data_IF_649385199401
#
_entry.id   IF_649385199401
#
_cell.length_a   1.000
_cell.length_b   1.000
_cell.length_c   1.000
_cell.angle_alpha   90.00
_cell.angle_beta   90.00
_cell.angle_gamma   90.00
#
_symmetry.space_group_name_H-M   'P 1'
#
loop_
_entity.id
_entity.type
_entity.pdbx_description
1 polymer ?
#
# COMPACT_ATOMS: atom_id res chain seq x y z
N UNK A 1 -4.03 -22.97 42.73
CA UNK A 1 -2.75 -22.43 42.47
C UNK A 1 -3.19 -23.62 41.06
N UNK A 2 -3.19 -25.01 41.29
CA UNK A 2 -3.34 -26.32 39.68
C UNK A 2 -4.57 -25.73 38.80
N UNK A 3 -5.56 -25.50 39.63
CA UNK A 3 -6.84 -25.10 38.78
C UNK A 3 -6.74 -24.11 38.12
N UNK A 4 -6.21 -22.90 38.17
CA UNK A 4 -5.81 -21.82 37.60
C UNK A 4 -4.95 -21.95 36.69
N UNK A 5 -3.72 -22.72 36.72
CA UNK A 5 -2.92 -22.80 35.88
C UNK A 5 -3.45 -23.67 34.71
N UNK A 6 -4.25 -24.52 35.00
CA UNK A 6 -4.95 -25.70 34.29
C UNK A 6 -6.29 -24.88 33.20
N UNK A 7 -6.87 -23.81 33.27
CA UNK A 7 -7.69 -22.87 33.05
C UNK A 7 -6.85 -21.80 31.77
N UNK A 8 -6.00 -21.45 32.41
CA UNK A 8 -4.74 -20.34 31.78
C UNK A 8 -4.40 -20.99 30.85
N UNK A 9 -3.91 -22.44 30.82
CA UNK A 9 -3.50 -23.63 29.57
C UNK A 9 -4.27 -23.79 28.50
N UNK A 10 -5.42 -24.19 29.35
CA UNK A 10 -6.99 -24.33 28.01
C UNK A 10 -7.07 -23.16 27.28
N UNK A 11 -7.22 -22.15 28.00
CA UNK A 11 -7.48 -20.70 27.27
C UNK A 11 -6.10 -20.25 25.93
N UNK A 12 -5.08 -20.32 26.73
CA UNK A 12 -4.17 -20.79 25.55
C UNK A 12 -3.93 -21.17 24.86
N UNK A 13 -4.08 -22.60 24.22
CA UNK A 13 -4.12 -23.79 23.71
C UNK A 13 -5.31 -23.26 22.54
N UNK A 14 -6.16 -23.08 22.97
CA UNK A 14 -7.72 -22.20 22.23
C UNK A 14 -7.63 -21.41 21.63
N UNK A 15 -6.70 -20.48 22.10
CA UNK A 15 -6.09 -19.36 21.26
C UNK A 15 -5.14 -19.45 20.03
N UNK A 16 -4.62 -20.49 20.53
CA UNK A 16 -3.29 -21.08 19.57
C UNK A 16 -4.09 -21.96 18.48
N UNK A 17 -4.97 -22.78 18.72
CA UNK A 17 -5.71 -23.67 17.54
C UNK A 17 -6.49 -22.65 16.67
N UNK A 18 -6.80 -21.39 17.92
CA UNK A 18 -7.59 -20.51 16.46
C UNK A 18 -7.34 -20.11 15.98
N UNK A 19 -5.85 -19.86 15.75
CA UNK A 19 -4.83 -18.55 15.10
C UNK A 19 -4.46 -19.79 14.03
N UNK A 20 -4.16 -21.29 14.23
CA UNK A 20 -3.61 -22.19 13.46
C UNK A 20 -4.73 -22.48 12.37
N UNK A 21 -6.10 -22.61 12.50
CA UNK A 21 -7.27 -22.70 11.85
C UNK A 21 -7.66 -21.60 11.21
N UNK A 22 -7.52 -20.65 11.22
CA UNK A 22 -7.56 -19.11 10.68
C UNK A 22 -6.62 -19.03 9.67
N UNK A 23 -5.16 -19.66 9.87
CA UNK A 23 -4.05 -19.19 9.16
C UNK A 23 -4.15 -20.48 7.81
N UNK A 24 -5.18 -22.04 8.57
CA UNK A 24 -5.03 -22.67 7.48
C UNK A 24 -6.08 -23.06 6.36
N UNK A 25 -7.24 -22.30 7.14
CA UNK A 25 -8.57 -22.69 6.60
C UNK A 25 -9.32 -21.71 6.35
N UNK A 26 -9.13 -20.53 6.93
CA UNK A 26 -9.39 -19.01 7.09
C UNK A 26 -9.93 -18.62 5.55
N UNK A 27 -11.30 -17.85 4.93
CA UNK A 27 -11.48 -17.48 4.26
C UNK A 27 -10.40 -16.17 3.55
N UNK A 28 -10.33 -15.06 4.19
CA UNK A 28 -9.81 -13.97 4.21
C UNK A 28 -8.47 -13.83 5.27
N UNK A 29 -7.41 -15.04 4.80
CA UNK A 29 -6.57 -15.26 4.75
C UNK A 29 -5.39 -14.44 4.07
N UNK A 30 -3.95 -14.64 4.52
CA UNK A 30 -2.86 -14.48 3.20
C UNK A 30 -2.26 -16.11 2.96
N UNK A 31 -1.63 -16.56 1.69
CA UNK A 31 -1.18 -17.43 1.31
C UNK A 31 0.28 -17.22 1.58
N UNK A 32 1.32 -17.63 2.81
CA UNK A 32 2.68 -17.83 3.26
C UNK A 32 3.51 -18.50 2.67
N UNK A 33 4.81 -17.68 2.30
CA UNK A 33 6.17 -19.28 1.65
C UNK A 33 6.15 -19.58 3.11
N UNK A 34 5.92 -20.99 2.87
CA UNK A 34 6.43 -22.09 3.16
C UNK A 34 5.04 -22.31 4.82
N UNK A 35 4.16 -21.57 4.54
CA UNK A 35 2.89 -21.64 5.88
C UNK A 35 3.92 -20.89 6.88
N UNK A 36 4.55 -20.46 6.41
CA UNK A 36 5.13 -19.69 7.76
C UNK A 36 4.15 -18.37 8.37
N UNK A 37 3.13 -18.47 9.18
CA UNK A 37 2.40 -17.83 10.32
C UNK A 37 3.52 -16.35 10.81
N UNK A 38 4.37 -16.56 10.91
CA UNK A 38 5.50 -15.66 11.82
C UNK A 38 6.01 -14.73 10.63
N UNK A 39 5.85 -14.48 9.13
CA UNK A 39 6.17 -14.32 7.74
C UNK A 39 5.86 -12.55 7.98
N UNK A 40 4.92 -11.85 8.34
CA UNK A 40 4.68 -10.32 9.07
C UNK A 40 5.01 -9.74 10.57
N UNK A 41 6.28 -10.49 10.60
CA UNK A 41 6.86 -10.32 12.04
C UNK A 41 7.68 -9.06 12.19
N UNK A 42 8.73 -8.75 10.69
CA UNK A 42 9.59 -7.69 10.79
C UNK A 42 9.05 -6.81 10.26
N UNK A 43 7.75 -6.75 9.91
CA UNK A 43 6.94 -5.30 9.32
C UNK A 43 6.54 -5.05 10.44
N UNK A 44 5.84 -5.91 11.21
CA UNK A 44 5.33 -5.33 12.85
C UNK A 44 6.22 -4.75 14.02
N UNK A 45 7.36 -5.17 13.79
CA UNK A 45 8.48 -4.75 15.00
C UNK A 45 8.87 -3.75 14.42
N UNK A 46 9.08 -3.30 12.77
CA UNK A 46 9.73 -1.69 12.44
C UNK A 46 7.94 -1.13 12.72
N UNK A 47 6.77 -1.31 12.29
CA UNK A 47 5.72 -0.47 12.63
C UNK A 47 5.75 0.14 14.57
N UNK A 48 5.97 -1.07 14.93
CA UNK A 48 5.88 -0.76 17.10
C UNK A 48 7.36 -0.27 17.26
N UNK A 49 8.32 -0.06 16.17
CA UNK A 49 9.19 0.80 16.78
C UNK A 49 9.36 2.39 16.38
N UNK A 50 9.05 2.50 14.95
CA UNK A 50 8.16 3.79 14.44
C UNK A 50 7.73 4.62 15.58
N UNK A 51 6.91 4.08 16.50
CA UNK A 51 6.20 4.78 17.64
C UNK A 51 7.39 5.29 18.10
N UNK A 52 8.22 4.52 18.71
CA UNK A 52 8.98 4.96 19.96
C UNK A 52 10.34 6.10 19.04
N UNK A 53 10.57 5.39 17.80
CA UNK A 53 11.69 6.03 17.41
C UNK A 53 11.78 7.69 16.73
N UNK A 54 10.31 7.70 17.13
CA UNK A 54 9.76 8.84 15.66
C UNK A 54 10.28 8.50 14.31
N UNK A 55 10.33 7.27 14.08
CA UNK A 55 10.17 7.31 12.43
C UNK A 55 8.96 6.66 11.70
N UNK A 56 9.68 6.97 10.77
CA UNK A 56 8.30 6.67 9.22
C UNK A 56 8.49 5.57 8.77
N UNK A 57 7.33 4.42 8.84
CA UNK A 57 7.88 3.21 7.84
C UNK A 57 6.89 3.53 6.78
N UNK A 58 7.45 3.44 5.80
CA UNK A 58 6.69 3.43 4.04
C UNK A 58 6.27 1.60 3.57
N UNK A 59 4.95 1.69 3.80
CA UNK A 59 4.55 0.57 2.58
C UNK A 59 3.91 1.26 1.46
N UNK A 60 4.41 0.47 0.43
CA UNK A 60 4.22 1.16 -0.80
C UNK A 60 3.64 0.27 -1.76
N UNK A 61 2.26 0.50 -2.02
CA UNK A 61 0.68 -0.05 -2.60
C UNK A 61 1.27 0.03 -3.94
N UNK A 62 1.56 -0.75 -4.84
CA UNK A 62 1.54 -0.64 -6.28
C UNK A 62 0.48 -1.26 -6.68
N UNK A 63 0.13 -0.79 -8.16
CA UNK A 63 -1.07 -1.65 -8.41
C UNK A 63 -1.94 -0.61 -9.67
N UNK A 64 -3.03 -1.75 -10.09
CA UNK A 64 -3.18 -1.10 -11.34
C UNK A 64 -4.49 -0.40 -11.64
N UNK A 65 -5.54 -0.20 -12.16
CA UNK A 65 -6.87 1.00 -12.14
C UNK A 65 -7.62 1.06 -10.84
N UNK A 66 -7.68 -0.39 -9.86
CA UNK A 66 -8.39 -0.69 -8.82
C UNK A 66 -7.81 -0.09 -7.96
N UNK A 67 -6.62 0.80 -7.92
CA UNK A 67 -5.69 1.50 -6.90
C UNK A 67 -6.19 2.81 -7.17
N UNK A 68 -7.08 3.41 -8.63
CA UNK A 68 -7.09 4.51 -8.64
C UNK A 68 -7.95 5.16 -7.86
N UNK A 69 -7.75 6.92 -7.82
CA UNK A 69 -8.62 7.69 -6.95
C UNK A 69 -8.36 7.79 -5.64
N UNK A 70 -7.28 6.51 -5.20
CA UNK A 70 -6.93 6.48 -3.80
C UNK A 70 -8.12 5.29 -2.92
N UNK A 71 -8.71 4.93 -3.66
CA UNK A 71 -9.99 4.25 -3.25
C UNK A 71 -9.64 2.96 -1.89
N UNK A 72 -8.82 2.12 -2.63
CA UNK A 72 -8.08 1.10 -1.51
C UNK A 72 -7.53 1.35 -0.10
N UNK A 73 -5.72 2.13 -0.78
CA UNK A 73 -4.90 2.28 -0.09
C UNK A 73 -5.59 3.25 0.58
N UNK A 74 -6.44 4.31 0.69
CA UNK A 74 -6.75 5.35 2.06
C UNK A 74 -7.32 4.26 3.06
N UNK A 75 -8.41 2.99 2.89
CA UNK A 75 -8.51 2.64 3.69
C UNK A 75 -7.78 1.68 4.69
N UNK A 76 -6.98 1.56 3.84
CA UNK A 76 -5.57 0.34 4.38
C UNK A 76 -5.27 1.37 5.58
N UNK A 77 -4.85 2.91 4.88
CA UNK A 77 -3.83 4.04 5.40
C UNK A 77 -4.30 4.78 6.91
N UNK A 78 -5.67 4.59 6.66
CA UNK A 78 -6.83 5.03 7.73
C UNK A 78 -6.52 4.20 8.99
N UNK A 79 -6.99 2.42 8.50
CA UNK A 79 -6.39 1.71 9.83
C UNK A 79 -5.45 1.93 10.04
N UNK A 80 -4.46 1.66 9.51
CA UNK A 80 -2.87 1.34 9.80
C UNK A 80 -2.46 2.85 10.51
N UNK A 81 -2.83 3.59 10.53
CA UNK A 81 -2.36 5.21 10.73
C UNK A 81 -3.11 5.21 12.28
N UNK A 82 -4.38 4.81 12.28
CA UNK A 82 -5.15 4.82 13.55
C UNK A 82 -4.07 3.81 14.87
N UNK A 83 -4.06 2.40 14.36
CA UNK A 83 -3.24 1.35 15.08
C UNK A 83 -2.14 1.96 15.33
N UNK A 84 -1.07 2.44 14.18
CA UNK A 84 0.38 1.96 14.51
C UNK A 84 1.06 3.69 14.69
N UNK A 85 -0.29 4.76 14.67
CA UNK A 85 0.22 6.64 14.51
C UNK A 85 0.74 6.65 13.09
N UNK A 86 0.86 7.88 12.72
CA UNK A 86 1.16 8.49 11.69
C UNK A 86 -0.14 9.48 10.67
N UNK A 87 -0.11 10.35 9.49
CA UNK A 87 -0.78 10.67 9.21
C UNK A 87 -0.19 11.15 7.73
N UNK A 88 -0.56 12.07 6.97
CA UNK A 88 -0.98 12.49 5.39
C UNK A 88 -0.94 11.37 4.70
N UNK A 89 -1.32 11.62 3.30
CA UNK A 89 -1.71 10.84 2.36
C UNK A 89 -0.32 9.67 1.67
N UNK A 90 0.54 9.76 2.13
CA UNK A 90 2.03 9.53 1.93
C UNK A 90 3.31 10.04 0.48
N UNK A 91 3.45 9.14 -0.47
CA UNK A 91 4.50 9.67 -1.64
C UNK A 91 2.98 9.93 -2.75
N UNK A 92 3.09 11.32 -3.33
CA UNK A 92 2.05 12.25 -4.16
C UNK A 92 3.51 12.60 -5.35
N UNK A 93 2.64 11.95 -6.68
CA UNK A 93 2.67 13.08 -7.75
C UNK A 93 3.44 14.21 -7.82
N UNK A 94 4.21 14.59 -8.32
CA UNK A 94 4.55 16.08 -8.66
C UNK A 94 3.16 16.85 -9.70
N UNK A 95 3.16 15.88 -10.30
CA UNK A 95 1.53 16.02 -11.17
C UNK A 95 0.72 14.84 -11.17
N UNK A 96 -0.36 15.39 -10.78
CA UNK A 96 -1.13 13.91 -10.44
C UNK A 96 -2.33 14.08 -11.42
N UNK A 97 -2.60 13.59 -12.59
CA UNK A 97 -3.77 13.27 -13.64
C UNK A 97 -5.12 12.76 -13.49
N UNK A 98 -5.23 12.24 -11.94
CA UNK A 98 -6.63 11.12 -11.92
C UNK A 98 -6.62 11.80 -10.21
N UNK A 99 -7.43 12.53 -9.83
CA UNK A 99 -7.69 13.09 -8.62
C UNK A 99 -8.15 11.74 -7.19
N UNK A 100 -7.51 12.06 -6.28
CA UNK A 100 -7.45 11.13 -5.03
C UNK A 100 -8.72 11.55 -4.64
N UNK A 101 -9.60 10.80 -3.60
CA UNK A 101 -10.46 10.90 -3.02
C UNK A 101 -10.14 11.56 -1.62
N UNK A 102 -9.04 11.45 -1.28
CA UNK A 102 -8.38 12.21 0.01
C UNK A 102 -7.60 13.28 0.61
N UNK A 103 -7.01 13.47 -0.64
CA UNK A 103 -5.82 14.55 -1.02
C UNK A 103 -6.37 15.33 -2.10
N UNK A 104 -6.66 16.40 -2.37
CA UNK A 104 -6.38 17.66 -3.70
C UNK A 104 -4.97 17.57 -4.07
N UNK A 105 -4.56 17.57 -5.12
CA UNK A 105 -3.43 17.72 -5.46
C UNK A 105 -3.27 18.98 -6.95
N UNK A 106 -2.37 19.76 -6.65
CA UNK A 106 -2.55 20.43 -8.23
C UNK A 106 -1.32 20.99 -8.08
N UNK A 107 -1.00 21.74 -9.49
CA UNK A 107 0.22 22.18 -9.69
C UNK A 107 -0.05 23.20 -10.35
N UNK A 108 1.08 23.91 -10.56
CA UNK A 108 0.93 25.28 -11.72
C UNK A 108 2.23 25.94 -11.96
N UNK A 109 2.80 26.02 -13.25
CA UNK A 109 4.17 26.24 -13.59
C UNK A 109 4.86 24.85 -14.66
N UNK A 110 5.81 25.10 -14.80
CA UNK A 110 7.03 24.46 -15.73
C UNK A 110 7.24 22.71 -15.77
N UNK A 111 5.94 22.16 -15.33
CA UNK A 111 6.48 20.55 -14.99
C UNK A 111 5.50 19.73 -16.18
N UNK A 112 6.25 19.06 -16.44
CA UNK A 112 6.02 17.95 -17.95
C UNK A 112 6.06 16.55 -16.93
N UNK A 113 5.09 15.92 -17.29
CA UNK A 113 5.26 14.79 -16.45
C UNK A 113 5.40 13.53 -17.70
N UNK A 114 6.22 12.66 -17.03
CA UNK A 114 6.52 11.13 -17.85
C UNK A 114 6.11 9.90 -16.75
N UNK A 115 5.82 8.87 -17.41
CA UNK A 115 5.37 7.48 -16.94
C UNK A 115 5.82 6.53 -17.47
N UNK A 116 6.18 5.17 -17.26
CA UNK A 116 6.66 4.55 -16.88
C UNK A 116 5.93 2.93 -17.77
N UNK A 117 4.91 3.49 -17.02
CA UNK A 117 3.49 2.08 -17.12
C UNK A 117 2.68 2.49 -18.56
N UNK A 118 3.21 4.18 -19.40
CA UNK A 118 1.87 4.64 -20.56
C UNK A 118 2.93 3.94 -21.86
N UNK A 119 2.09 4.90 -22.81
CA UNK A 119 2.50 4.38 -24.21
C UNK A 119 4.02 5.10 -24.29
N UNK A 120 4.52 4.85 -25.55
CA UNK A 120 5.85 5.23 -26.15
C UNK A 120 5.91 6.85 -25.80
N UNK A 121 4.80 7.55 -26.70
CA UNK A 121 4.85 9.09 -26.14
C UNK A 121 5.06 9.58 -24.60
N UNK A 122 4.20 8.88 -23.75
CA UNK A 122 4.21 9.03 -22.56
C UNK A 122 5.42 8.87 -21.42
N UNK A 123 6.38 8.10 -21.96
CA UNK A 123 7.86 7.91 -21.38
C UNK A 123 8.71 8.89 -22.00
N UNK A 124 9.53 9.06 -20.97
CA UNK A 124 10.58 9.89 -21.02
C UNK A 124 11.89 8.75 -22.11
N UNK A 125 12.86 9.37 -22.63
CA UNK A 125 13.89 8.95 -23.08
C UNK A 125 15.35 8.56 -22.42
N UNK A 126 14.71 7.99 -21.03
CA UNK A 126 15.62 7.26 -20.14
C UNK A 126 14.87 6.57 -19.14
N UNK A 127 15.26 5.70 -18.26
CA UNK A 127 14.85 4.74 -17.47
C UNK A 127 15.05 5.78 -15.63
N UNK A 128 14.87 6.73 -15.72
CA UNK A 128 15.22 7.32 -14.21
C UNK A 128 13.29 7.90 -13.79
N UNK A 129 12.93 6.98 -13.00
CA UNK A 129 11.42 7.00 -12.92
C UNK A 129 10.85 7.49 -11.49
N UNK A 130 12.06 7.14 -10.58
CA UNK A 130 12.00 6.69 -8.93
C UNK A 130 10.68 6.17 -8.62
N UNK A 131 10.36 5.79 -7.20
CA UNK A 131 9.61 5.22 -6.77
C UNK A 131 7.79 5.09 -7.02
N UNK A 132 7.11 5.95 -7.88
CA UNK A 132 6.21 6.07 -8.02
C UNK A 132 6.18 5.24 -9.49
N UNK A 133 7.55 5.30 -10.45
CA UNK A 133 7.47 4.73 -12.10
C UNK A 133 6.72 5.79 -12.55
N UNK A 134 7.29 6.62 -12.54
CA UNK A 134 6.96 8.26 -13.29
C UNK A 134 7.88 9.80 -12.07
N UNK A 135 8.06 9.92 -13.62
CA UNK A 135 8.81 11.57 -12.98
C UNK A 135 8.56 12.84 -13.83
N UNK A 136 8.58 13.78 -13.24
CA UNK A 136 8.24 15.30 -13.60
C UNK A 136 9.51 16.16 -13.70
N UNK A 137 10.08 16.34 -14.96
CA UNK A 137 10.77 17.36 -15.68
C UNK A 137 10.48 18.43 -15.52
N UNK A 138 10.84 19.50 -14.39
CA UNK A 138 11.17 21.19 -14.19
C UNK A 138 11.98 21.52 -15.27
N UNK A 139 11.67 22.69 -15.93
CA UNK A 139 12.19 23.64 -16.35
C UNK A 139 12.20 25.00 -16.48
N UNK A 140 12.12 25.66 -15.26
CA UNK A 140 11.84 27.16 -15.08
C UNK A 140 11.43 27.08 -13.44
N UNK A 141 10.00 27.64 -13.33
CA UNK A 141 9.20 27.16 -11.66
C UNK A 141 7.99 26.66 -11.68
N UNK A 142 8.00 25.86 -10.90
CA UNK A 142 6.42 25.17 -10.54
C UNK A 142 6.19 25.61 -8.90
N UNK A 143 4.71 25.39 -8.79
CA UNK A 143 3.80 24.81 -7.15
C UNK A 143 3.29 24.07 -7.25
N UNK A 144 3.53 23.49 -6.60
CA UNK A 144 2.71 21.89 -6.13
C UNK A 144 2.24 22.31 -4.61
N UNK A 145 0.47 22.35 -4.87
CA UNK A 145 -0.28 21.98 -3.77
C UNK A 145 -0.90 21.36 -3.16
N UNK A 146 -1.08 20.81 -2.11
CA UNK A 146 -1.59 19.48 -1.52
C UNK A 146 -2.27 20.39 -0.48
N UNK A 147 -3.32 19.56 -0.17
CA UNK A 147 -4.53 19.92 1.01
C UNK A 147 -5.71 19.21 0.70
N UNK A 148 -5.70 17.89 2.09
CA UNK A 148 -6.80 17.15 2.54
C UNK A 148 -7.78 17.49 1.95
N UNK A 149 -8.48 16.98 1.47
CA UNK A 149 -9.93 17.30 0.86
C UNK A 149 -11.17 16.90 2.24
N UNK A 150 -12.43 17.77 1.56
CA UNK A 150 -13.27 17.49 3.08
C UNK A 150 -13.79 16.39 2.86
N UNK A 151 -14.16 15.50 4.42
CA UNK A 151 -14.64 14.56 4.70
C UNK A 151 -15.72 14.41 5.35
N UNK A 152 -17.42 14.61 4.85
CA UNK A 152 -17.99 15.08 5.35
C UNK A 152 -18.62 13.54 6.18
N UNK A 153 -17.84 12.33 5.85
CA UNK A 153 -18.27 11.02 6.52
C UNK A 153 -17.52 10.76 7.74
N UNK A 154 -16.39 11.68 7.83
CA UNK A 154 -15.61 11.71 8.66
C UNK A 154 -14.58 10.31 8.84
N UNK A 155 -14.54 9.33 7.61
CA UNK A 155 -13.95 8.40 7.26
C UNK A 155 -12.25 8.64 7.55
N UNK A 156 -12.18 9.32 6.83
CA UNK A 156 -9.82 9.56 6.75
C UNK A 156 -9.61 10.53 7.54
N UNK A 157 -9.73 10.51 8.89
CA UNK A 157 -9.41 11.37 10.15
C UNK A 157 -7.98 11.65 9.99
N UNK A 158 -6.83 11.19 9.43
CA UNK A 158 -5.76 10.76 9.67
C UNK A 158 -4.41 11.37 8.62
N UNK A 159 -5.44 11.32 7.20
CA UNK A 159 -4.99 11.73 5.86
C UNK A 159 -4.58 13.36 6.29
N UNK A 160 -5.09 14.16 6.91
CA UNK A 160 -5.00 15.40 7.01
C UNK A 160 -3.34 15.73 8.33
N UNK A 161 -2.99 15.03 8.89
CA UNK A 161 -1.50 15.20 9.73
C UNK A 161 -0.52 15.54 9.30
N UNK A 162 0.06 16.76 8.25
CA UNK A 162 1.24 16.47 7.59
C UNK A 162 2.41 17.17 9.13
N UNK A 163 2.66 16.35 9.16
CA UNK A 163 4.25 16.76 9.96
C UNK A 163 5.51 16.61 9.44
N UNK A 164 6.03 15.63 8.08
CA UNK A 164 7.14 15.78 7.35
C UNK A 164 6.79 15.97 6.05
N UNK A 165 7.48 16.65 5.25
CA UNK A 165 7.23 17.02 4.27
C UNK A 165 8.33 16.11 3.38
N UNK A 166 8.41 15.27 2.28
CA UNK A 166 9.75 15.41 1.43
C UNK A 166 9.96 15.47 0.16
N UNK A 167 10.85 16.46 -0.77
CA UNK A 167 10.65 16.20 -2.39
C UNK A 167 11.97 15.22 -2.62
N UNK A 168 11.58 14.43 -3.69
CA UNK A 168 12.42 13.39 -4.02
C UNK A 168 12.70 14.22 -5.57
N UNK A 169 14.05 14.02 -5.50
CA UNK A 169 14.59 14.52 -7.03
C UNK A 169 16.12 13.99 -7.35
N UNK A 170 15.97 14.43 -8.42
CA UNK A 170 16.94 13.59 -9.21
C UNK A 170 18.44 14.77 -8.45
N UNK A 171 19.93 14.07 -8.29
CA UNK A 171 20.88 14.44 -8.36
C UNK A 171 21.65 15.71 -9.24
N UNK A 172 20.99 15.56 -9.89
CA UNK A 172 21.18 16.22 -11.54
C UNK A 172 20.11 17.67 -11.53
N UNK A 173 21.30 18.47 -12.43
CA UNK A 173 20.56 20.01 -12.05
C UNK A 173 20.65 20.80 -10.95
N UNK A 174 19.68 21.73 -10.96
CA UNK A 174 20.08 22.72 -9.96
C UNK A 174 18.58 23.38 -9.30
N UNK A 175 18.42 22.46 -8.80
CA UNK A 175 17.07 22.56 -8.05
C UNK A 175 16.81 22.92 -6.64
N UNK A 176 16.27 24.33 -6.49
CA UNK A 176 15.85 25.04 -5.32
C UNK A 176 14.34 24.47 -4.90
N UNK A 177 14.08 24.11 -3.59
CA UNK A 177 13.19 24.49 -3.27
C UNK A 177 12.75 25.56 -1.64
N UNK A 178 11.51 25.42 -1.49
CA UNK A 178 11.02 26.19 -0.38
C UNK A 178 9.30 25.30 -0.69
N UNK A 179 8.96 25.46 0.95
CA UNK A 179 7.42 24.87 1.17
C UNK A 179 6.69 26.22 2.41
N UNK A 180 6.09 26.32 1.91
CA UNK A 180 4.44 27.00 2.90
C UNK A 180 3.94 26.30 3.02
N UNK A 181 3.21 26.09 4.67
CA UNK A 181 2.44 25.73 5.18
C UNK A 181 1.35 26.38 5.91
N UNK A 182 -0.34 25.70 5.92
CA UNK A 182 -1.00 26.79 6.85
C UNK A 182 -0.92 26.52 8.11
N UNK A 183 -0.54 27.40 8.83
CA UNK A 183 -0.57 27.66 10.68
C UNK A 183 -1.50 28.05 11.12
N UNK A 184 -1.84 28.19 11.88
CA UNK A 184 -2.81 29.57 12.82
C UNK A 184 -1.75 30.46 13.66
N UNK A 185 -2.01 31.39 13.34
CA UNK A 185 -1.24 32.68 13.97
C UNK A 185 -2.58 33.45 14.11
N UNK A 186 -1.18 33.95 16.08
CA UNK A 186 -2.70 34.63 16.69
C UNK A 186 -2.11 36.19 16.88
N UNK A 187 -2.84 36.88 16.04
CA UNK A 187 -2.74 38.89 15.64
C UNK A 187 -3.29 39.28 16.93
N UNK A 188 -2.74 40.01 17.06
CA UNK A 188 -2.73 41.09 18.20
C UNK A 188 -2.36 40.11 19.82
N UNK A 189 -1.62 39.12 19.85
CA UNK A 189 -1.46 37.97 20.86
C UNK A 189 -1.44 38.80 21.95
N UNK A 190 -1.95 39.05 23.26
CA UNK A 190 -1.96 39.29 24.68
C UNK A 190 -2.75 40.37 24.59
N UNK A 191 -3.93 40.79 23.56
CA UNK A 191 -4.53 41.87 23.92
C UNK A 191 -6.53 41.60 24.12
N UNK A 192 -6.94 42.50 24.16
CA UNK A 192 -8.62 42.06 24.18
C UNK A 192 -9.09 42.04 22.32
N UNK A 193 -8.12 42.49 21.51
CA UNK A 193 -8.47 42.13 20.22
C UNK A 193 -7.53 40.90 19.74
N UNK A 194 -7.15 39.80 19.94
CA UNK A 194 -6.43 38.48 19.96
C UNK A 194 -7.37 37.63 18.74
N UNK A 195 -7.00 37.37 17.92
CA UNK A 195 -7.61 36.54 17.03
C UNK A 195 -6.78 35.67 16.54
N UNK A 196 -7.30 34.29 16.09
CA UNK A 196 -6.70 33.54 15.73
C UNK A 196 -7.23 32.99 14.44
N UNK A 197 -6.27 33.13 13.27
CA UNK A 197 -6.34 33.12 12.09
C UNK A 197 -5.42 32.15 10.60
N UNK A 198 -6.00 31.13 10.30
CA UNK A 198 -5.02 30.64 9.13
C UNK A 198 -4.06 31.30 8.04
N UNK A 199 -3.48 30.89 8.00
CA UNK A 199 -2.30 31.68 7.23
C UNK A 199 -0.95 30.93 6.78
N UNK A 200 -0.94 30.64 5.33
CA UNK A 200 0.48 30.44 5.36
C UNK A 200 1.65 30.99 5.75
N UNK A 201 2.57 30.29 6.16
CA UNK A 201 3.69 30.36 6.62
C UNK A 201 5.04 29.50 6.07
N UNK A 202 5.98 30.05 5.28
CA UNK A 202 7.45 29.73 5.35
C UNK A 202 8.15 28.84 6.28
N UNK A 203 8.31 27.73 5.55
CA UNK A 203 8.83 26.70 6.70
C UNK A 203 10.57 27.25 6.62
N UNK A 204 11.34 26.40 7.55
CA UNK A 204 12.52 26.47 7.74
C UNK A 204 13.04 25.82 6.47
N UNK A 205 14.63 26.14 6.42
CA UNK A 205 15.32 25.68 5.46
C UNK A 205 15.21 24.02 5.62
N UNK A 206 14.73 23.69 4.58
CA UNK A 206 14.93 21.85 4.58
C UNK A 206 15.97 21.06 5.08
N UNK A 207 16.44 20.05 5.27
CA UNK A 207 17.42 19.09 5.15
C UNK A 207 17.64 18.48 3.82
N UNK A 208 18.70 18.56 2.91
CA UNK A 208 19.19 18.55 1.51
C UNK A 208 20.28 16.81 2.24
N UNK A 209 19.57 16.11 1.54
CA UNK A 209 19.99 14.61 1.65
C UNK A 209 20.59 14.29 0.33
N UNK A 210 22.00 13.82 0.38
CA UNK A 210 22.16 13.62 -1.60
C UNK A 210 23.01 12.17 -1.11
N UNK A 211 22.32 11.58 -2.30
CA UNK A 211 22.71 10.15 -2.44
C UNK A 211 23.30 10.06 -4.19
N UNK A 212 23.72 9.10 -4.57
CA UNK A 212 24.27 8.95 -5.36
C UNK A 212 23.83 9.42 -6.79
N UNK A 213 21.92 9.10 -7.19
CA UNK A 213 21.24 9.62 -8.30
C UNK A 213 20.08 10.53 -7.79
N UNK A 214 19.69 10.42 -6.13
CA UNK A 214 18.69 11.24 -5.34
C UNK A 214 19.03 11.92 -5.16
N UNK A 215 18.23 12.76 -4.52
CA UNK A 215 18.40 14.20 -3.58
C UNK A 215 16.89 14.41 -2.86
N UNK A 216 17.15 14.27 -1.77
CA UNK A 216 15.79 14.41 -0.45
C UNK A 216 15.73 15.22 0.13
N UNK A 217 14.98 16.63 -0.13
CA UNK A 217 14.75 17.82 0.71
C UNK A 217 13.48 17.40 1.83
N UNK A 218 13.60 17.26 3.07
CA UNK A 218 13.00 17.11 4.21
C UNK A 218 12.69 18.19 4.93
N UNK A 219 11.70 18.52 5.19
CA UNK A 219 11.04 19.45 6.20
C UNK A 219 10.26 18.77 7.17
N UNK A 220 10.47 18.84 8.48
CA UNK A 220 9.89 18.09 10.10
C UNK A 220 9.04 19.91 10.45
N UNK A 221 7.47 19.74 10.15
CA UNK A 221 6.96 20.99 10.43
C UNK A 221 7.07 20.90 12.25
N UNK A 222 6.83 22.27 12.55
CA UNK A 222 6.78 22.12 14.14
C UNK A 222 5.25 21.47 14.67
N UNK A 223 4.28 22.06 13.43
CA UNK A 223 2.84 21.41 13.81
C UNK A 223 2.41 20.95 12.76
N UNK A 224 1.59 20.42 13.15
CA UNK A 224 0.64 19.30 11.93
C UNK A 224 -0.53 20.22 11.24
N UNK A 225 -0.39 20.00 9.97
CA UNK A 225 -1.56 20.64 8.69
C UNK A 225 -1.91 19.93 8.03
N UNK A 226 -3.26 20.46 7.10
CA UNK A 226 -3.64 19.49 6.37
C UNK A 226 -3.52 20.24 4.99
N UNK A 227 -2.99 21.61 4.75
CA UNK A 227 -2.22 21.84 3.73
C UNK A 227 -1.31 22.89 3.14
N UNK A 228 -0.49 22.17 2.12
CA UNK A 228 1.13 22.70 1.88
C UNK A 228 1.13 23.31 0.59
N UNK A 229 2.31 23.97 0.30
CA UNK A 229 2.66 24.16 -0.84
C UNK A 229 4.33 24.09 -1.04
N UNK A 230 4.47 23.75 -2.09
CA UNK A 230 5.76 23.21 -2.22
C UNK A 230 6.24 24.17 -3.69
N UNK A 231 7.75 25.05 -3.44
CA UNK A 231 7.67 25.65 -4.69
C UNK A 231 9.18 25.35 -5.07
N UNK A 232 8.68 25.31 -6.49
CA UNK A 232 10.42 24.31 -6.86
C UNK A 232 10.46 25.48 -8.25
N UNK A 233 11.56 25.97 -8.08
CA UNK A 233 12.81 26.31 -9.49
C UNK A 233 13.81 25.96 -9.71
N UNK A 234 14.28 25.90 -11.34
CA UNK A 234 15.85 25.66 -11.52
C UNK A 234 15.56 24.50 -12.80
N UNK A 235 16.37 23.57 -12.91
CA UNK A 235 16.42 22.52 -14.30
C UNK A 235 16.59 21.44 -13.75
N UNK A 236 15.39 20.16 -13.18
CA UNK A 236 15.53 19.38 -12.60
C UNK A 236 14.59 17.77 -12.71
N UNK A 237 14.79 16.65 -12.26
CA UNK A 237 13.68 15.48 -12.44
C UNK A 237 12.87 15.36 -11.07
N UNK A 238 12.00 15.82 -10.88
CA UNK A 238 10.81 15.44 -9.72
C UNK A 238 10.22 14.07 -9.49
N UNK A 239 10.63 13.23 -8.73
CA UNK A 239 10.06 11.85 -8.78
C UNK A 239 8.81 11.75 -7.84
N UNK A 240 9.20 12.24 -6.68
CA UNK A 240 7.55 12.29 -5.88
C UNK A 240 7.40 13.51 -4.99
N UNK A 241 6.60 14.38 -4.24
CA UNK A 241 6.61 14.67 -3.13
C UNK A 241 5.75 13.63 -1.72
N UNK A 242 6.55 13.62 -1.18
CA UNK A 242 6.11 12.36 0.09
C UNK A 242 5.55 13.78 1.50
N UNK A 243 4.10 13.41 2.07
CA UNK A 243 3.56 14.02 3.19
C UNK A 243 3.29 13.10 4.24
N UNK A 244 3.44 13.27 5.26
CA UNK A 244 3.66 12.07 6.39
C UNK A 244 3.25 13.29 7.23
N UNK A 245 2.79 12.25 8.34
CA UNK A 245 2.90 12.18 9.49
C UNK A 245 4.08 12.55 10.17
N UNK A 246 4.43 13.23 11.84
CA UNK A 246 5.43 13.29 12.43
C UNK A 246 6.11 12.09 12.55
N UNK A 247 5.51 10.65 12.23
CA UNK A 247 6.27 9.79 12.74
C UNK A 247 5.52 8.71 12.49
N UNK A 248 5.61 6.88 12.56
CA UNK A 248 4.62 6.48 12.41
C UNK A 248 4.66 5.61 11.08
N UNK A 249 3.40 5.39 10.30
CA UNK A 249 3.14 4.17 8.98
C UNK A 249 2.95 5.36 8.26
N UNK A 250 3.00 5.63 6.68
CA UNK A 250 2.58 6.02 5.60
C UNK A 250 2.52 4.98 4.91
N UNK A 251 1.09 5.25 4.11
CA UNK A 251 0.87 3.75 2.87
C UNK A 251 0.67 4.47 2.00
N UNK A 252 1.87 4.31 0.45
CA UNK A 252 1.57 5.18 -0.46
C UNK A 252 0.46 4.61 -1.60
N UNK A 253 -0.19 5.06 -2.06
CA UNK A 253 -1.14 4.83 -3.48
C UNK A 253 -0.17 5.21 -4.97
N UNK A 254 0.03 4.13 -5.53
CA UNK A 254 0.83 3.87 -7.27
C UNK A 254 -0.03 3.58 -7.89
N UNK A 255 -1.02 3.98 -8.50
CA UNK A 255 -1.77 3.11 -9.29
C UNK A 255 -1.49 3.65 -10.90
N UNK A 256 -1.35 2.60 -11.05
CA UNK A 256 -0.69 2.43 -12.83
C UNK A 256 -1.51 1.83 -13.69
N UNK A 257 -2.49 2.88 -14.00
CA UNK A 257 -3.68 2.16 -15.03
C UNK A 257 -3.17 1.31 -16.14
N UNK A 258 -3.92 0.35 -16.68
CA UNK A 258 -3.36 -0.82 -17.63
C UNK A 258 -2.12 -1.30 -17.19
N UNK A 259 -1.42 -1.36 -16.40
CA UNK A 259 -0.27 -1.86 -15.61
C UNK A 259 -0.62 -3.01 -15.54
N UNK A 260 0.61 -4.09 -15.85
CA UNK A 260 0.53 -5.85 -15.61
C UNK A 260 1.54 -5.80 -14.24
N UNK A 261 2.10 -4.80 -13.95
CA UNK A 261 2.86 -4.82 -12.87
C UNK A 261 4.46 -5.29 -13.58
N UNK A 262 4.58 -4.92 -14.69
CA UNK A 262 6.12 -5.59 -15.50
C UNK A 262 7.06 -4.71 -15.61
N UNK A 263 7.01 -3.32 -15.02
CA UNK A 263 7.73 -2.12 -14.49
C UNK A 263 9.05 -2.04 -14.53
N UNK A 264 9.04 -2.53 -13.14
CA UNK A 264 10.35 -2.43 -12.13
C UNK A 264 11.46 -2.89 -12.86
N UNK A 265 11.78 -3.83 -13.70
CA UNK A 265 13.29 -4.36 -14.17
C UNK A 265 13.49 -3.49 -15.09
N UNK A 266 12.49 -2.77 -16.01
CA UNK A 266 13.02 -1.35 -16.77
C UNK A 266 13.65 0.03 -15.93
N UNK A 267 13.18 0.02 -14.64
CA UNK A 267 13.75 0.90 -13.88
C UNK A 267 14.83 1.00 -13.65
N UNK A 268 15.44 2.69 -13.54
CA UNK A 268 16.86 2.46 -13.01
C UNK A 268 16.78 1.68 -11.23
N UNK A 269 18.21 0.64 -11.70
CA UNK A 269 17.89 -0.07 -9.98
C UNK A 269 18.35 0.71 -9.34
N UNK A 270 19.11 1.10 -9.23
CA UNK A 270 20.41 2.05 -7.93
C UNK A 270 18.83 2.99 -7.53
N UNK A 271 18.55 4.19 -8.47
CA UNK A 271 17.70 5.20 -8.06
C UNK A 271 16.30 4.59 -7.19
N UNK A 272 15.86 2.71 -7.53
CA UNK A 272 14.93 2.55 -7.33
C UNK A 272 15.49 2.03 -5.66
N UNK A 273 16.29 1.25 -5.30
CA UNK A 273 17.29 1.21 -4.12
C UNK A 273 17.31 2.36 -3.30
N UNK A 274 18.05 3.19 -3.86
CA UNK A 274 17.79 4.84 -3.10
C UNK A 274 16.42 5.42 -2.61
N UNK A 275 15.55 5.33 -3.35
CA UNK A 275 14.17 5.79 -2.98
C UNK A 275 13.64 4.62 -1.74
N UNK A 276 13.25 3.54 -1.93
CA UNK A 276 13.13 2.98 -0.80
C UNK A 276 14.07 2.90 0.41
N UNK A 277 14.85 2.93 0.65
CA UNK A 277 15.89 3.43 1.58
C UNK A 277 15.85 4.46 2.07
N UNK A 278 15.39 5.80 1.42
CA UNK A 278 15.27 6.88 1.81
C UNK A 278 13.88 7.23 2.67
N UNK A 279 12.67 6.14 2.20
CA UNK A 279 11.44 6.14 2.54
C UNK A 279 11.51 5.38 3.55
N UNK A 280 12.65 4.75 3.70
CA UNK A 280 12.63 3.66 4.98
C UNK A 280 11.14 2.20 4.61
N UNK A 281 11.29 2.41 2.98
CA UNK A 281 9.96 0.78 2.74
C UNK A 281 10.15 -0.14 3.64
N UNK A 282 9.10 -0.88 4.14
CA UNK A 282 9.18 -2.18 4.74
C UNK A 282 8.19 -3.24 4.51
N UNK A 283 7.27 -2.71 3.76
CA UNK A 283 6.64 -3.53 3.30
C UNK A 283 6.14 -2.96 1.16
N UNK A 284 6.32 -3.75 0.16
CA UNK A 284 5.86 -3.20 -0.77
C UNK A 284 4.98 -4.56 -1.49
N UNK A 285 3.57 -3.79 -1.55
CA UNK A 285 2.85 -4.48 -2.16
C UNK A 285 1.95 -4.02 -3.79
N UNK A 286 1.93 -5.65 -4.36
CA UNK A 286 1.69 -5.57 -5.34
C UNK A 286 0.40 -5.93 -5.84
N UNK A 287 -0.79 -5.03 -6.06
CA UNK A 287 -2.05 -5.42 -6.77
C UNK A 287 -2.10 -5.72 -8.59
N UNK A 288 -1.68 -6.32 -8.52
CA UNK A 288 -1.93 -7.00 -10.31
C UNK A 288 -3.09 -7.70 -10.59
N UNK A 289 -3.07 -8.20 -11.70
CA UNK A 289 -3.34 -9.03 -13.29
C UNK A 289 -4.66 -8.95 -13.65
N UNK A 290 -5.51 -8.28 -13.05
CA UNK A 290 -6.86 -7.96 -14.17
C UNK A 290 -6.40 -7.39 -15.11
N UNK A 291 -5.23 -6.76 -15.80
CA UNK A 291 -4.60 -6.56 -16.94
C UNK A 291 -4.34 -7.81 -17.77
N UNK A 292 -4.18 -9.02 -16.91
CA UNK A 292 -3.40 -10.25 -17.56
C UNK A 292 -4.46 -10.94 -18.28
N UNK A 293 -5.39 -11.19 -16.94
CA UNK A 293 -6.85 -12.35 -17.20
C UNK A 293 -7.46 -11.94 -18.69
N UNK A 294 -7.42 -11.14 -19.42
CA UNK A 294 -8.11 -11.07 -20.65
C UNK A 294 -7.48 -11.60 -22.12
N UNK A 295 -5.98 -12.13 -21.65
CA UNK A 295 -4.92 -12.34 -22.73
C UNK A 295 -4.18 -13.75 -22.22
N UNK A 296 -4.63 -14.19 -20.96
CA UNK A 296 -3.65 -15.61 -20.57
C UNK A 296 -4.40 -16.41 -21.42
N UNK A 297 -3.92 -17.41 -21.72
CA UNK A 297 -3.91 -18.58 -21.88
C UNK A 297 -3.04 -19.75 -21.85
N UNK A 298 -2.76 -21.08 -22.03
CA UNK A 298 -1.86 -22.39 -22.04
C UNK A 298 -0.48 -22.04 -22.66
N UNK A 299 -0.47 -21.29 -23.87
CA UNK A 299 0.99 -20.88 -24.18
C UNK A 299 1.34 -19.90 -23.96
N UNK A 300 1.02 -19.00 -22.87
CA UNK A 300 1.55 -17.83 -22.38
C UNK A 300 1.98 -17.83 -21.03
N UNK A 301 1.68 -18.55 -20.43
CA UNK A 301 1.43 -18.53 -18.93
C UNK A 301 2.59 -18.81 -18.40
N UNK A 302 3.54 -19.38 -18.53
CA UNK A 302 5.13 -19.35 -18.45
C UNK A 302 5.76 -18.42 -18.64
N UNK A 303 5.55 -17.69 -19.85
CA UNK A 303 6.66 -16.58 -20.19
C UNK A 303 6.18 -15.33 -19.03
N UNK A 304 4.85 -15.29 -18.85
CA UNK A 304 4.15 -14.18 -17.94
C UNK A 304 4.28 -14.66 -16.53
N UNK A 305 4.35 -16.16 -15.80
CA UNK A 305 5.59 -16.09 -14.71
C UNK A 305 6.66 -15.59 -14.81
N UNK A 306 7.78 -15.52 -15.86
CA UNK A 306 8.97 -15.29 -15.40
C UNK A 306 8.88 -13.99 -15.85
N UNK A 307 8.41 -13.22 -16.59
CA UNK A 307 7.98 -11.64 -16.19
C UNK A 307 7.37 -11.09 -14.75
N UNK A 308 6.49 -11.96 -14.08
CA UNK A 308 6.54 -11.77 -12.84
C UNK A 308 7.14 -11.79 -11.68
N UNK A 309 7.88 -13.05 -11.61
CA UNK A 309 9.04 -13.49 -11.16
C UNK A 309 10.40 -12.22 -11.09
N UNK A 310 10.67 -12.09 -12.21
CA UNK A 310 11.30 -10.67 -12.43
C UNK A 310 11.33 -9.45 -11.78
N UNK A 311 10.15 -8.92 -11.79
CA UNK A 311 9.63 -7.68 -10.95
C UNK A 311 9.99 -8.28 -9.59
N UNK A 312 9.48 -9.11 -9.16
CA UNK A 312 9.58 -9.60 -7.25
C UNK A 312 11.10 -9.54 -7.44
N UNK A 313 11.84 -10.32 -8.04
CA UNK A 313 13.65 -10.45 -7.69
C UNK A 313 14.01 -9.03 -7.97
N UNK A 314 13.19 -7.94 -8.73
CA UNK A 314 14.28 -6.93 -9.05
C UNK A 314 14.15 -5.99 -7.51
N UNK A 315 13.05 -6.16 -7.14
CA UNK A 315 12.24 -5.36 -5.96
C UNK A 315 13.23 -5.80 -4.82
N UNK A 316 13.41 -6.88 -4.39
CA UNK A 316 14.04 -7.45 -3.97
C UNK A 316 15.34 -7.28 -3.50
N UNK A 317 16.29 -7.23 -4.77
CA UNK A 317 17.75 -6.94 -4.84
C UNK A 317 17.98 -5.45 -4.31
N UNK A 318 16.77 -5.12 -4.92
CA UNK A 318 16.55 -3.02 -4.74
C UNK A 318 16.81 -3.09 -2.90
N UNK A 319 15.63 -3.73 -2.51
CA UNK A 319 14.71 -3.42 -1.04
C UNK A 319 14.96 -4.67 -0.56
N UNK A 320 15.86 -5.11 -0.14
CA UNK A 320 16.14 -6.81 0.65
C UNK A 320 15.29 -6.70 2.22
N UNK A 321 15.31 -5.44 2.93
CA UNK A 321 14.98 -4.76 4.35
C UNK A 321 13.64 -4.54 4.21
N UNK A 322 12.36 -4.83 3.05
CA UNK A 322 11.17 -4.92 3.11
C UNK A 322 10.57 -6.70 2.17
N UNK A 323 9.28 -6.69 2.84
CA UNK A 323 8.66 -8.08 2.40
C UNK A 323 7.99 -7.08 1.42
N UNK A 324 7.35 -8.21 0.47
CA UNK A 324 6.49 -8.25 -0.73
C UNK A 324 5.53 -9.16 -0.76
N UNK A 325 4.23 -8.20 -0.60
CA UNK A 325 3.06 -9.26 -0.93
C UNK A 325 2.28 -9.04 -1.95
N UNK A 326 2.17 -9.92 -2.85
CA UNK A 326 1.23 -9.57 -4.03
C UNK A 326 -0.36 -10.23 -3.85
N UNK A 327 -1.03 -9.68 -4.23
CA UNK A 327 -2.13 -9.13 -4.26
C UNK A 327 -3.30 -9.86 -5.75
N UNK A 328 -3.64 -10.60 -5.48
CA UNK A 328 -4.18 -11.50 -7.16
C UNK A 328 -5.74 -10.67 -7.61
N UNK A 329 -5.97 -10.79 -8.86
CA UNK A 329 -6.86 -10.00 -9.47
C UNK A 329 -8.20 -10.29 -8.57
N UNK A 330 -9.40 -9.60 -8.57
CA UNK A 330 -10.59 -9.75 -8.36
C UNK A 330 -11.24 -10.75 -9.09
N UNK A 331 -12.72 -11.48 -9.07
CA UNK A 331 -13.38 -11.85 -10.00
C UNK A 331 -14.02 -10.65 -11.17
N UNK A 332 -13.58 -11.37 -11.80
CA UNK A 332 -14.10 -9.77 -13.32
C UNK A 332 -15.12 -10.79 -14.24
N UNK A 333 -15.98 -10.62 -14.61
CA UNK A 333 -17.25 -10.24 -15.93
C UNK A 333 -16.68 -10.14 -16.91
N UNK A 334 -17.30 -10.44 -18.35
CA UNK A 334 -17.81 -10.21 -19.19
C UNK A 334 -18.79 -10.78 -19.80
N UNK A 335 -19.79 -10.72 -21.29
CA UNK A 335 -20.77 -10.96 -21.53
C UNK A 335 -20.07 -11.98 -22.18
N UNK A 336 -21.01 -13.28 -22.35
CA UNK A 336 -20.28 -14.50 -23.24
C UNK A 336 -21.97 -15.37 -23.38
N UNK A 337 -22.26 -15.60 -24.31
CA UNK A 337 -23.71 -16.40 -24.75
C UNK A 337 -24.61 -15.51 -24.52
N UNK A 338 -24.39 -14.40 -24.13
CA UNK A 338 -25.89 -13.58 -23.86
C UNK A 338 -26.16 -13.27 -22.47
N UNK A 339 -24.72 -14.18 -21.57
CA UNK A 339 -24.75 -14.06 -20.04
C UNK A 339 -23.85 -13.14 -19.72
N UNK A 340 -23.81 -12.53 -18.40
CA UNK A 340 -22.16 -12.11 -17.58
C UNK A 340 -21.85 -13.64 -17.20
N UNK A 341 -20.42 -13.65 -17.54
CA UNK A 341 -19.66 -14.67 -16.88
C UNK A 341 -18.44 -14.61 -16.41
N UNK A 342 -17.71 -14.78 -15.37
CA UNK A 342 -16.54 -14.98 -15.33
C UNK A 342 -15.80 -14.83 -16.28
N UNK A 343 -14.85 -14.06 -16.60
CA UNK A 343 -13.02 -14.48 -17.45
C UNK A 343 -12.52 -15.79 -17.50
N UNK A 344 -12.61 -16.59 -18.72
CA UNK A 344 -11.99 -17.73 -18.67
C UNK A 344 -10.63 -17.86 -18.40
N UNK A 345 -9.97 -17.08 -18.31
CA UNK A 345 -8.11 -16.92 -17.57
C UNK A 345 -8.56 -16.60 -16.46
N UNK A 346 -9.43 -16.15 -15.58
CA UNK A 346 -9.05 -15.57 -14.18
C UNK A 346 -8.84 -16.68 -13.17
N UNK A 347 -8.75 -17.67 -13.19
CA UNK A 347 -8.27 -18.59 -12.50
C UNK A 347 -6.99 -19.25 -12.56
N UNK A 348 -6.99 -19.66 -14.32
CA UNK A 348 -5.37 -19.68 -14.51
C UNK A 348 -4.52 -18.18 -14.17
N UNK A 349 -4.92 -17.33 -13.78
CA UNK A 349 -4.65 -16.28 -14.12
C UNK A 349 -3.98 -16.02 -11.88
N UNK A 350 -4.83 -16.59 -11.56
CA UNK A 350 -5.00 -16.10 -9.68
C UNK A 350 -3.65 -17.52 -9.77
N UNK A 351 -4.10 -18.44 -10.06
CA UNK A 351 -2.95 -19.77 -9.78
C UNK A 351 -1.67 -19.26 -10.44
N UNK A 352 -1.13 -19.16 -11.49
CA UNK A 352 0.02 -18.56 -11.67
C UNK A 352 0.88 -17.46 -10.44
N UNK A 353 -0.06 -16.52 -9.88
CA UNK A 353 0.39 -15.52 -9.49
C UNK A 353 0.59 -16.00 -8.16
N UNK A 354 -0.25 -16.57 -7.56
CA UNK A 354 -0.45 -17.42 -6.30
C UNK A 354 1.20 -18.02 -6.80
N UNK A 355 1.50 -18.97 -7.60
CA UNK A 355 2.19 -19.61 -7.40
C UNK A 355 3.70 -18.89 -7.45
N UNK A 356 4.08 -18.28 -8.43
CA UNK A 356 5.44 -17.00 -8.67
C UNK A 356 5.63 -16.41 -7.21
N UNK A 357 4.62 -16.22 -6.93
CA UNK A 357 4.76 -14.81 -5.72
C UNK A 357 5.61 -15.81 -4.57
N UNK A 358 4.73 -17.22 -3.75
CA UNK A 358 4.64 -17.63 -3.16
C UNK A 358 6.77 -18.36 -3.43
N UNK A 359 7.08 -18.87 -4.97
CA UNK A 359 8.18 -19.00 -4.98
C UNK A 359 8.93 -18.66 -4.91
N UNK A 360 9.29 -17.39 -5.03
CA UNK A 360 10.25 -16.04 -4.41
C UNK A 360 10.00 -15.43 -3.43
N UNK A 361 9.23 -16.33 -2.33
CA UNK A 361 9.23 -15.46 -1.06
C UNK A 361 7.98 -14.92 -0.37
N UNK A 362 8.07 -13.98 -1.46
CA UNK A 362 6.29 -13.17 -1.31
C UNK A 362 5.55 -14.14 -1.17
N UNK A 363 4.41 -13.21 0.18
CA UNK A 363 3.27 -13.22 0.46
C UNK A 363 2.33 -13.49 -0.66
N UNK A 364 1.01 -14.13 -0.62
CA UNK A 364 -0.07 -13.91 -1.58
C UNK A 364 -1.45 -13.45 -0.80
N UNK A 365 -1.99 -12.81 -1.24
CA UNK A 365 -3.67 -12.34 -0.80
C UNK A 365 -4.42 -13.03 -2.55
N UNK A 366 -5.52 -13.58 -1.76
CA UNK A 366 -6.22 -14.06 -3.08
C UNK A 366 -7.48 -12.92 -2.65
N UNK A 367 -7.72 -12.05 -4.07
CA UNK A 367 -8.90 -11.19 -3.35
C UNK A 367 -10.20 -11.69 -4.60
N UNK A 368 -9.96 -12.73 -5.07
CA UNK A 368 -10.86 -13.59 -6.16
C UNK A 368 -11.43 -14.62 -4.64
N UNK A 369 -11.08 -15.17 -3.88
CA UNK A 369 -11.25 -15.97 -2.98
C UNK A 369 -11.90 -15.09 -1.87
N UNK A 370 -11.15 -13.93 -1.24
CA UNK A 370 -12.01 -13.23 -0.27
C UNK A 370 -13.41 -12.26 -0.81
N UNK A 371 -13.29 -11.63 -2.14
CA UNK A 371 -14.35 -11.20 -2.60
C UNK A 371 -15.91 -12.20 -2.70
N UNK A 372 -15.30 -13.65 -2.92
CA UNK A 372 -16.66 -14.58 -3.29
C UNK A 372 -16.46 -15.65 -3.85
N UNK A 373 -15.48 -15.60 -4.91
CA UNK A 373 -14.70 -16.77 -5.83
C UNK A 373 -16.26 -16.41 -7.47
N UNK A 374 -15.99 -17.15 -8.32
CA UNK A 374 -17.02 -17.18 -9.22
C UNK A 374 -18.21 -16.43 -9.10
N UNK A 375 -18.29 -15.64 -10.22
CA UNK A 375 -19.63 -14.52 -9.96
C UNK A 375 -20.38 -13.69 -9.04
N UNK A 376 -18.92 -13.76 -8.02
CA UNK A 376 -18.88 -12.58 -7.14
C UNK A 376 -19.30 -10.84 -7.57
N UNK A 377 -18.41 -10.70 -8.94
CA UNK A 377 -18.35 -9.69 -9.52
C UNK A 377 -19.97 -9.22 -9.83
N UNK A 378 -20.56 -10.14 -10.33
CA UNK A 378 -22.09 -9.95 -10.89
C UNK A 378 -23.29 -9.63 -9.29
N UNK A 379 -22.46 -10.54 -8.45
CA UNK A 379 -23.68 -10.69 -7.27
C UNK A 379 -23.29 -8.57 -6.81
N UNK A 380 -21.70 -7.92 -6.88
CA UNK A 380 -21.07 -6.53 -6.30
C UNK A 380 -21.72 -5.67 -6.86
N UNK A 381 -21.75 -6.23 -8.29
CA UNK A 381 -22.91 -4.86 -8.98
C UNK A 381 -24.01 -4.71 -9.02
N UNK A 382 -24.92 -5.77 -8.49
CA UNK A 382 -26.50 -6.17 -8.26
C UNK A 382 -26.55 -5.53 -6.88
N UNK A 383 -25.59 -5.17 -6.00
CA UNK A 383 -26.03 -5.08 -4.54
C UNK A 383 -26.71 -3.48 -4.57
N UNK A 384 -27.46 -3.34 -3.34
CA UNK A 384 -27.71 -1.87 -3.77
C UNK A 384 -27.19 -0.92 -2.19
N UNK A 385 -26.66 -0.11 -2.00
CA UNK A 385 -25.68 0.27 -3.32
C UNK A 385 -24.96 -0.51 -3.57
N UNK A 386 -24.27 -0.33 -4.82
CA UNK A 386 -23.16 -1.56 -5.38
C UNK A 386 -21.67 -1.20 -5.01
N UNK A 387 -21.85 -2.55 -5.35
CA UNK A 387 -20.28 -2.46 -4.76
C UNK A 387 -19.39 -2.29 -5.82
N UNK A 388 -19.51 -3.05 -7.25
CA UNK A 388 -18.83 -2.63 -8.22
C UNK A 388 -19.19 -2.00 -9.38
N UNK A 389 -19.14 -1.60 -10.42
CA UNK A 389 -19.15 -0.79 -11.50
C UNK A 389 -19.89 -1.47 -12.42
N UNK A 390 -20.88 -0.77 -13.36
CA UNK A 390 -21.39 -0.97 -14.60
C UNK A 390 -20.54 -2.32 -15.50
N UNK A 391 -19.45 -1.82 -15.31
CA UNK A 391 -17.90 -2.54 -16.29
C UNK A 391 -17.69 -4.06 -16.08
N UNK A 392 -18.54 -4.40 -14.77
CA UNK A 392 -17.93 -5.60 -13.82
C UNK A 392 -16.95 -6.06 -14.04
N UNK A 393 -15.80 -4.91 -13.64
CA UNK A 393 -13.95 -5.12 -13.97
C UNK A 393 -13.96 -4.56 -12.27
N UNK A 394 -13.88 -3.51 -11.80
CA UNK A 394 -13.86 -2.35 -11.30
C UNK A 394 -14.78 -2.29 -10.16
N UNK A 395 -13.58 -1.82 -8.50
CA UNK A 395 -14.61 -1.49 -7.56
C UNK A 395 -15.26 -0.22 -7.71
N UNK A 396 -16.84 -0.04 -7.13
CA UNK A 396 -17.05 0.90 -6.68
C UNK A 396 -16.13 1.73 -5.66
N UNK A 397 -16.22 3.21 -4.89
CA UNK A 397 -15.67 3.54 -3.59
C UNK A 397 -16.34 2.65 -2.69
N UNK A 398 -17.36 2.59 -2.50
CA UNK A 398 -18.02 1.53 -1.45
C UNK A 398 -17.08 -0.25 -1.23
N UNK A 399 -17.19 -0.54 -2.62
CA UNK A 399 -16.33 -1.74 -2.69
C UNK A 399 -14.91 -2.06 -2.70
N UNK A 400 -14.07 -0.86 -3.14
CA UNK A 400 -13.13 -0.47 -2.78
C UNK A 400 -12.72 -0.49 -0.96
N UNK A 401 -13.33 0.27 -0.82
CA UNK A 401 -13.14 0.62 0.85
C UNK A 401 -13.63 -0.55 1.55
N UNK A 402 -14.57 -1.62 1.52
CA UNK A 402 -14.74 -2.63 2.02
C UNK A 402 -13.59 -3.99 1.81
N UNK A 403 -12.94 -3.75 0.12
CA UNK A 403 -11.97 -4.34 0.05
C UNK A 403 -10.90 -4.14 1.08
N UNK A 404 -10.36 -2.86 1.21
CA UNK A 404 -9.55 -2.71 1.87
C UNK A 404 -9.40 -2.73 3.59
N UNK A 405 -10.97 -2.79 3.98
CA UNK A 405 -10.97 -3.44 5.33
C UNK A 405 -10.89 -4.96 5.95
N UNK A 406 -11.02 -5.39 4.34
CA UNK A 406 -10.82 -6.65 4.75
C UNK A 406 -9.56 -7.39 4.77
N UNK A 407 -8.83 -6.48 3.96
CA UNK A 407 -7.01 -6.70 3.78
C UNK A 407 -6.81 -6.47 5.14
N UNK A 408 -7.20 -5.31 5.31
CA UNK A 408 -6.72 -4.81 7.28
C UNK A 408 -7.51 -5.97 8.20
N UNK A 409 -8.90 -6.75 8.20
CA UNK A 409 -8.83 -7.91 9.19
C UNK A 409 -7.68 -8.76 8.59
N UNK A 410 -7.52 -9.38 7.60
CA UNK A 410 -6.33 -10.29 7.49
C UNK A 410 -5.19 -10.11 8.17
N UNK A 411 -4.29 -8.71 7.83
CA UNK A 411 -3.60 -7.87 8.60
C UNK A 411 -3.76 -8.21 10.12
N UNK A 412 -4.65 -7.91 10.50
CA UNK A 412 -4.57 -7.64 12.14
C UNK A 412 -5.11 -9.10 12.63
N UNK A 413 -5.43 -10.23 12.08
CA UNK A 413 -5.54 -11.29 12.63
C UNK A 413 -3.82 -12.02 12.70
N UNK A 414 -2.87 -11.48 11.59
CA UNK A 414 -1.15 -11.70 11.65
C UNK A 414 -0.26 -11.26 13.41
N UNK A 415 -1.16 -9.46 13.15
CA UNK A 415 -0.71 -8.61 14.23
C UNK A 415 -1.25 -8.97 15.18
N UNK A 416 -2.75 -9.62 15.76
CA UNK A 416 -2.56 -10.20 17.26
C UNK A 416 -1.97 -11.50 17.19
N UNK A 417 -1.39 -12.40 16.56
CA UNK A 417 -0.95 -13.22 16.60
C UNK A 417 0.64 -13.44 17.26
N UNK A 418 1.06 -12.21 16.47
CA UNK A 418 2.54 -11.66 16.76
C UNK A 418 2.78 -10.97 18.42
N UNK A 419 1.58 -10.40 18.48
CA UNK A 419 1.24 -9.67 19.46
C UNK A 419 1.39 -11.12 21.48
N UNK A 420 0.57 -11.96 20.53
CA UNK A 420 -0.52 -13.39 21.24
C UNK A 420 1.20 -13.85 21.68
N UNK A 421 2.06 -14.17 20.79
CA UNK A 421 3.10 -14.66 21.11
C UNK A 421 4.46 -14.00 21.99
N UNK A 422 4.26 -12.92 21.81
CA UNK A 422 5.12 -11.62 22.58
C UNK A 422 5.18 -12.00 24.12
N UNK A 423 3.42 -11.54 24.14
CA UNK A 423 2.43 -11.98 25.52
C UNK A 423 3.12 -13.01 26.38
N UNK A 424 2.97 -14.11 25.54
CA UNK A 424 3.51 -15.46 26.11
C UNK A 424 4.76 -16.00 26.01
N UNK A 425 5.78 -15.05 25.43
CA UNK A 425 7.11 -15.18 25.31
C UNK A 425 7.37 -17.07 24.75
N UNK A 426 6.52 -16.72 23.37
CA UNK A 426 6.72 -18.48 22.93
C UNK A 426 7.48 -17.73 21.57
N UNK A 427 8.74 -18.50 21.40
CA UNK A 427 9.88 -18.17 20.23
C UNK A 427 9.63 -19.49 19.35
N UNK A 428 10.44 -19.79 18.24
CA UNK A 428 10.28 -20.56 17.22
C UNK A 428 10.31 -21.82 17.97
N UNK A 429 11.24 -22.00 18.42
CA UNK A 429 11.32 -23.51 19.36
C UNK A 429 10.23 -24.04 20.19
N UNK A 430 9.70 -22.97 21.11
CA UNK A 430 8.68 -23.25 21.76
C UNK A 430 7.11 -23.79 20.86
N UNK A 431 7.02 -22.85 20.06
CA UNK A 431 5.93 -23.16 18.67
C UNK A 431 5.93 -24.81 18.55
N UNK A 432 7.03 -25.48 17.78
CA UNK A 432 7.17 -26.29 17.43
C UNK A 432 6.98 -27.16 18.14
N UNK A 433 7.10 -27.03 19.20
CA UNK A 433 7.22 -27.84 20.76
C UNK A 433 5.67 -28.61 21.04
N UNK A 434 5.21 -26.78 20.94
CA UNK A 434 3.43 -27.15 21.39
C UNK A 434 2.69 -27.73 20.27
N UNK A 435 3.34 -27.24 18.96
CA UNK A 435 2.32 -28.22 17.79
C UNK A 435 2.92 -29.60 17.84
N UNK A 436 3.87 -29.80 17.98
CA UNK A 436 3.84 -31.64 18.42
C UNK A 436 2.57 -32.31 19.39
N UNK A 437 2.64 -31.45 20.42
CA UNK A 437 1.34 -31.84 21.61
C UNK A 437 0.10 -31.47 20.92
N UNK A 438 -0.32 -30.46 19.82
CA UNK A 438 -1.73 -30.57 19.66
C UNK A 438 -2.42 -31.59 19.24
N UNK A 439 -3.41 -32.13 19.51
CA UNK A 439 -4.65 -33.17 19.00
C UNK A 439 -4.53 -32.94 17.54
N UNK A 440 -4.54 -33.93 16.46
CA UNK A 440 -5.09 -33.57 15.25
C UNK A 440 -6.63 -33.11 15.53
N UNK A 441 -7.10 -32.12 14.89
CA UNK A 441 -8.38 -31.95 14.91
C UNK A 441 -9.50 -33.18 14.45
N UNK A 442 -10.08 -33.60 15.44
CA UNK A 442 -11.10 -34.41 14.70
C UNK A 442 -11.59 -34.03 13.27
N UNK A 443 -11.80 -34.81 12.61
CA UNK A 443 -12.25 -34.94 11.15
C UNK A 443 -13.60 -35.19 11.17
N UNK A 444 -14.06 -33.65 11.42
CA UNK A 444 -15.47 -33.85 11.11
C UNK A 444 -16.36 -34.74 10.25
N UNK A 445 -17.27 -35.29 10.90
CA UNK A 445 -18.11 -37.04 10.12
C UNK A 445 -18.17 -36.37 8.68
N UNK A 446 -17.99 -36.91 7.99
CA UNK A 446 -18.42 -36.96 5.96
C UNK A 446 -20.29 -36.94 6.59
N UNK A 447 -21.03 -36.37 6.29
CA UNK A 447 -22.44 -36.24 5.71
C UNK A 447 -21.98 -37.36 4.59
N UNK A 448 -22.88 -38.95 5.29
CA UNK A 448 -23.34 -39.77 4.21
C UNK A 448 -23.85 -39.27 3.32
N UNK A 449 -23.60 -38.85 1.87
CA UNK A 449 -24.44 -38.98 0.81
C UNK A 449 -25.78 -39.60 0.73
N UNK A 450 -27.00 -39.44 1.20
CA UNK A 450 -28.05 -40.92 0.72
C UNK A 450 -28.39 -40.39 -0.62
N UNK A 451 -28.45 -41.64 -1.52
CA UNK A 451 -28.66 -41.67 -2.46
C UNK A 451 -30.13 -41.10 -3.39
#
# INVERSE_FOLDING_TARGET
MAATQAKEFAEFSDSLNFYEDFFKNGRNRFDLPNNDPTWFDRLFLHLELAKIDSNIVHIMHYGDSQLEEDRISSTIREDLQKEFGGGGPGMLPAVLNIPSQTTSVWNNGDLTRFIMFGTEEDRADHNRYGPLAQVSKLQGSAVIGIKKREDKDGKFTRVGGYGTIRVLASKRGNLKVRLAYEATVIENEGTEKEKRKKKFVDAPAPTDEKFNKLRVFTWKLPDTTSNAKVYLSGNAEIYSVSVDGPYGVAVDNVAMRGSSGTVFSRMDKELLAESFKAMNARLIIMEYGGNLVPSINKSNIEYNKNLIAKQIQTIQAANPDADILFIGPADMARQMDGKMKSYPGLLPTIEFLREVALENGAAYWDMYRVMGGEGSMRKWVKQSPPLAGADYIHFSRRGAAYMGELFCNALRMHYDYFKFRDKHKIDDAKLKDIQKFAKPAEKAPQAEAEQ
#
